data_IF_430267355416
#
_entry.id   IF_430267355416
#
_cell.length_a   1.000
_cell.length_b   1.000
_cell.length_c   1.000
_cell.angle_alpha   90.00
_cell.angle_beta   90.00
_cell.angle_gamma   90.00
#
_symmetry.space_group_name_H-M   'P 1'
#
loop_
_entity.id
_entity.type
_entity.pdbx_description
1 polymer ?
#
# COMPACT_ATOMS: atom_id res chain seq x y z
N UNK A 1 -34.30 -1.56 -15.40
CA UNK A 1 -33.76 -1.44 -17.09
C UNK A 1 -32.10 -1.13 -17.69
N UNK A 2 -31.35 -1.91 -17.40
CA UNK A 2 -29.95 -1.68 -18.32
C UNK A 2 -30.00 -1.02 -18.72
N UNK A 3 -29.08 0.15 -19.48
CA UNK A 3 -29.35 1.11 -20.48
C UNK A 3 -28.49 0.51 -21.37
N UNK A 4 -28.69 0.73 -23.23
CA UNK A 4 -28.29 -0.14 -24.15
C UNK A 4 -27.07 0.38 -23.91
N UNK A 5 -25.88 1.18 -23.39
CA UNK A 5 -24.57 1.36 -23.04
C UNK A 5 -23.90 0.10 -22.34
N UNK A 6 -24.53 0.14 -21.51
CA UNK A 6 -24.36 -0.84 -20.16
C UNK A 6 -24.90 -2.66 -20.51
N UNK A 7 -25.56 -2.55 -21.94
CA UNK A 7 -25.59 -3.86 -22.53
C UNK A 7 -24.83 -3.98 -23.12
N UNK A 8 -23.76 -3.02 -24.29
CA UNK A 8 -22.57 -3.28 -25.21
C UNK A 8 -21.75 -3.60 -24.54
N UNK A 9 -21.13 -3.46 -23.37
CA UNK A 9 -19.83 -3.45 -22.43
C UNK A 9 -19.79 -4.69 -21.64
N UNK A 10 -20.73 -5.22 -21.00
CA UNK A 10 -21.15 -6.25 -21.01
C UNK A 10 -20.34 -7.64 -21.74
N UNK A 11 -20.77 -7.34 -22.92
CA UNK A 11 -20.87 -8.32 -24.16
C UNK A 11 -20.00 -9.32 -24.25
N UNK A 12 -18.45 -9.56 -23.59
CA UNK A 12 -17.17 -10.01 -23.51
C UNK A 12 -17.26 -10.80 -22.09
N UNK A 13 -17.97 -10.56 -21.25
CA UNK A 13 -17.98 -10.96 -19.30
C UNK A 13 -18.88 -11.95 -19.29
N UNK A 14 -18.72 -13.37 -18.71
CA UNK A 14 -19.63 -14.46 -18.45
C UNK A 14 -20.67 -13.73 -16.95
N UNK A 15 -22.00 -13.59 -17.07
CA UNK A 15 -22.77 -13.20 -16.22
C UNK A 15 -22.72 -13.69 -14.83
N UNK A 16 -22.98 -13.12 -14.02
CA UNK A 16 -22.73 -13.35 -12.20
C UNK A 16 -24.00 -14.61 -11.69
N UNK A 17 -23.25 -15.36 -11.31
CA UNK A 17 -24.17 -16.82 -10.90
C UNK A 17 -24.17 -16.36 -9.38
N UNK A 18 -25.74 -16.94 -8.63
CA UNK A 18 -26.47 -16.64 -7.48
C UNK A 18 -25.45 -17.68 -6.47
N UNK A 19 -25.08 -17.33 -5.68
CA UNK A 19 -24.24 -17.86 -4.54
C UNK A 19 -24.95 -17.50 -3.27
N UNK A 20 -24.66 -17.64 -2.07
CA UNK A 20 -24.67 -17.67 -0.71
C UNK A 20 -23.68 -16.85 -0.42
N UNK A 21 -24.29 -15.66 0.80
CA UNK A 21 -23.15 -14.78 0.65
C UNK A 21 -22.87 -15.42 2.45
N UNK A 22 -21.02 -15.78 2.38
CA UNK A 22 -20.50 -16.44 3.66
C UNK A 22 -21.09 -15.15 5.04
N UNK A 23 -21.14 -16.02 5.97
CA UNK A 23 -21.42 -15.04 7.30
C UNK A 23 -19.79 -14.27 7.16
N UNK A 24 -19.87 -12.94 8.27
CA UNK A 24 -18.99 -12.25 8.23
C UNK A 24 -18.46 -12.45 9.44
N UNK A 25 -16.74 -12.62 9.94
CA UNK A 25 -16.05 -12.80 11.02
C UNK A 25 -16.48 -12.25 11.95
N UNK A 26 -17.09 -12.60 13.21
CA UNK A 26 -17.32 -12.00 14.57
C UNK A 26 -16.19 -11.58 15.46
N UNK A 27 -15.75 -9.96 15.38
CA UNK A 27 -15.36 -9.47 16.00
C UNK A 27 -15.39 -10.09 17.49
N UNK A 28 -14.64 -10.19 18.38
CA UNK A 28 -14.34 -10.59 19.60
C UNK A 28 -12.80 -9.96 19.71
N UNK A 29 -12.42 -9.37 20.89
CA UNK A 29 -11.47 -8.06 21.06
C UNK A 29 -10.14 -9.04 21.36
N UNK A 30 -10.59 -10.38 22.15
CA UNK A 30 -9.18 -11.87 22.03
C UNK A 30 -9.18 -12.25 20.58
N UNK A 31 -9.96 -12.07 19.64
CA UNK A 31 -9.78 -12.57 18.28
C UNK A 31 -9.38 -11.13 17.36
N UNK A 32 -8.54 -10.51 17.87
CA UNK A 32 -8.21 -8.65 16.95
C UNK A 32 -7.50 -9.22 15.41
N UNK A 33 -6.72 -10.86 15.84
CA UNK A 33 -5.96 -11.34 14.56
C UNK A 33 -6.91 -11.20 12.93
N UNK A 34 -8.70 -11.19 13.82
CA UNK A 34 -9.38 -11.36 12.37
C UNK A 34 -9.36 -9.98 11.62
N UNK A 35 -8.49 -9.06 12.18
CA UNK A 35 -8.30 -7.65 11.77
C UNK A 35 -7.93 -7.52 10.52
N UNK A 36 -6.84 -8.75 10.77
CA UNK A 36 -5.61 -8.89 9.91
C UNK A 36 -5.79 -9.27 8.79
N UNK A 37 -5.56 -8.41 7.28
CA UNK A 37 -6.39 -8.20 6.51
C UNK A 37 -5.66 -7.41 4.88
N UNK A 38 -6.62 -7.39 4.39
CA UNK A 38 -6.28 -6.38 3.13
C UNK A 38 -5.50 -5.16 3.38
N UNK A 39 -6.27 -4.35 4.15
CA UNK A 39 -5.82 -3.22 4.75
C UNK A 39 -4.39 -3.49 5.45
N UNK A 40 -3.71 -4.33 6.65
CA UNK A 40 -2.85 -4.23 6.92
C UNK A 40 -1.49 -4.85 5.97
N UNK A 41 -2.32 -5.74 4.80
CA UNK A 41 -1.26 -6.43 3.88
C UNK A 41 -0.87 -4.96 2.78
N UNK A 42 -1.81 -4.35 2.39
CA UNK A 42 -1.42 -3.04 1.69
C UNK A 42 -0.76 -2.37 2.42
N UNK A 43 -0.53 -1.83 4.14
CA UNK A 43 0.01 -0.81 4.92
C UNK A 43 1.59 -1.84 4.68
N UNK A 44 1.90 -3.10 4.69
CA UNK A 44 2.91 -3.36 4.63
C UNK A 44 3.72 -3.87 3.49
N UNK A 45 3.07 -3.58 2.60
CA UNK A 45 3.20 -3.54 1.06
C UNK A 45 4.08 -2.42 0.28
N UNK A 46 2.84 -1.19 1.00
CA UNK A 46 3.89 0.44 0.68
C UNK A 46 4.69 0.87 1.73
N UNK A 47 5.06 0.27 3.07
CA UNK A 47 6.19 0.48 3.77
C UNK A 47 7.40 0.36 2.88
N UNK A 48 8.34 1.44 3.13
CA UNK A 48 9.43 1.17 1.72
C UNK A 48 9.24 1.47 0.72
N UNK A 49 8.22 1.92 0.24
CA UNK A 49 7.61 2.07 -1.29
C UNK A 49 8.26 4.17 -1.38
N UNK A 50 7.59 4.35 -2.70
CA UNK A 50 7.56 5.92 -2.88
C UNK A 50 7.37 6.89 -1.86
N UNK A 51 6.29 6.52 -1.26
CA UNK A 51 6.12 7.33 -0.34
C UNK A 51 7.09 7.95 1.05
N UNK A 52 8.00 6.81 1.72
CA UNK A 52 8.99 6.42 2.14
C UNK A 52 10.31 7.45 1.60
N UNK A 53 10.23 7.81 0.29
CA UNK A 53 11.23 8.75 -0.53
C UNK A 53 10.57 10.18 -0.43
N UNK A 54 9.25 10.78 -0.60
CA UNK A 54 8.32 11.75 -0.62
C UNK A 54 8.36 12.63 0.85
N UNK A 55 7.90 11.62 2.04
CA UNK A 55 7.34 12.37 2.86
C UNK A 55 8.40 12.99 3.64
N UNK A 56 10.17 11.93 3.92
CA UNK A 56 10.60 12.79 4.52
C UNK A 56 11.61 13.90 3.58
N UNK A 57 11.55 13.47 2.31
CA UNK A 57 12.51 14.96 1.35
C UNK A 57 11.66 16.17 1.66
N UNK A 58 9.89 15.77 1.49
CA UNK A 58 8.79 16.95 1.82
C UNK A 58 9.27 17.97 2.98
N UNK A 59 9.25 16.96 3.99
CA UNK A 59 9.63 17.56 5.69
C UNK A 59 10.69 17.86 5.80
N UNK A 60 11.62 17.22 5.12
CA UNK A 60 13.29 18.03 5.31
C UNK A 60 13.08 19.58 4.56
N UNK A 61 12.19 19.78 3.36
CA UNK A 61 12.01 20.60 2.82
C UNK A 61 11.46 22.11 3.49
N UNK A 62 10.22 21.32 3.51
CA UNK A 62 9.11 22.60 4.08
C UNK A 62 8.50 22.10 5.64
N UNK A 63 9.29 21.40 6.33
CA UNK A 63 8.78 20.70 7.55
C UNK A 63 7.35 19.96 7.94
N UNK A 64 6.77 20.32 9.07
CA UNK A 64 5.12 19.25 9.42
C UNK A 64 4.20 20.34 8.29
N UNK A 65 4.25 21.40 7.85
CA UNK A 65 2.98 22.52 7.41
C UNK A 65 3.17 21.51 6.43
N UNK A 66 3.24 20.90 5.19
CA UNK A 66 2.26 20.46 3.96
C UNK A 66 1.67 19.30 4.44
N UNK A 67 2.15 18.39 5.86
CA UNK A 67 1.85 16.73 6.37
C UNK A 67 0.15 16.69 5.84
N UNK A 68 -0.81 17.73 5.73
CA UNK A 68 -2.21 17.76 5.98
C UNK A 68 -2.49 17.34 4.33
N UNK A 69 -1.59 17.30 3.53
CA UNK A 69 -2.13 16.78 2.20
C UNK A 69 -1.60 15.59 2.11
N UNK A 70 -1.23 14.42 2.98
CA UNK A 70 -1.04 13.21 3.13
C UNK A 70 -2.42 12.70 3.85
N UNK A 71 -2.83 14.09 4.93
CA UNK A 71 -4.18 13.55 5.30
C UNK A 71 -5.55 13.46 4.40
N UNK A 72 -5.43 14.28 4.00
CA UNK A 72 -6.03 14.71 2.87
C UNK A 72 -6.58 13.51 1.59
N UNK A 73 -5.24 13.10 1.06
CA UNK A 73 -4.86 11.96 0.16
C UNK A 73 -5.02 10.58 0.86
N UNK A 74 -5.06 10.61 2.41
CA UNK A 74 -5.47 9.29 2.98
C UNK A 74 -6.90 8.86 3.10
N UNK A 75 -7.17 10.12 3.72
CA UNK A 75 -9.00 10.41 3.66
C UNK A 75 -9.65 9.85 2.41
N UNK A 76 -9.61 10.11 1.13
CA UNK A 76 -9.88 10.23 -0.27
C UNK A 76 -9.58 8.87 -0.44
N UNK A 77 -8.58 8.02 -0.29
CA UNK A 77 -8.14 6.81 -0.39
C UNK A 77 -9.02 5.59 0.59
N UNK A 78 -9.11 6.21 1.71
CA UNK A 78 -9.92 5.55 2.51
C UNK A 78 -11.57 5.27 1.84
N UNK A 79 -12.32 6.38 1.14
CA UNK A 79 -13.27 6.86 0.53
C UNK A 79 -13.49 5.48 -0.76
N UNK A 80 -11.99 5.50 -1.41
CA UNK A 80 -11.75 5.07 -3.06
C UNK A 80 -11.66 3.74 -2.24
N UNK A 81 -10.92 3.15 -1.14
CA UNK A 81 -10.36 1.64 -0.93
C UNK A 81 -12.32 1.20 -0.16
N UNK A 82 -12.71 1.57 0.70
CA UNK A 82 -14.24 1.10 0.65
C UNK A 82 -15.02 0.76 -0.36
N UNK A 83 -15.11 1.84 -1.33
CA UNK A 83 -15.97 1.87 -2.21
C UNK A 83 -14.90 0.49 -3.43
N UNK A 84 -14.15 -0.02 -3.79
CA UNK A 84 -13.47 -0.99 -4.07
C UNK A 84 -13.57 -2.70 -3.82
N UNK A 85 -13.33 -2.50 -2.31
CA UNK A 85 -13.53 -3.63 -1.50
C UNK A 85 -14.68 -4.06 -1.22
N UNK A 86 -16.18 -2.84 -1.07
CA UNK A 86 -17.31 -3.51 -1.09
C UNK A 86 -17.67 -4.19 -2.63
N UNK A 87 -16.86 -3.77 -3.50
CA UNK A 87 -17.63 -4.33 -5.23
C UNK A 87 -16.94 -5.78 -5.68
N UNK A 88 -15.71 -6.12 -4.79
CA UNK A 88 -15.57 -7.17 -4.24
C UNK A 88 -15.85 -7.86 -3.55
N UNK A 89 -16.18 -7.85 -2.78
CA UNK A 89 -16.83 -8.19 -1.58
C UNK A 89 -18.37 -8.49 -1.97
N UNK A 90 -19.48 -7.83 -3.02
CA UNK A 90 -19.85 -8.27 -3.59
C UNK A 90 -20.28 -9.25 -4.61
N UNK A 91 -19.19 -8.85 -5.53
CA UNK A 91 -19.06 -9.73 -6.24
C UNK A 91 -18.04 -10.88 -6.37
N UNK A 92 -17.19 -10.67 -6.08
CA UNK A 92 -15.61 -11.85 -5.77
C UNK A 92 -14.62 -11.45 -6.55
N UNK A 93 -15.02 -9.90 -7.88
CA UNK A 93 -14.12 -10.18 -9.02
C UNK A 93 -13.44 -8.34 -8.65
N UNK A 94 -11.88 -8.64 -9.11
CA UNK A 94 -11.38 -7.67 -9.09
C UNK A 94 -12.52 -6.52 -9.62
N UNK A 95 -11.89 -4.67 -9.03
CA UNK A 95 -12.33 -3.68 -10.14
C UNK A 95 -11.98 -3.86 -11.13
N UNK A 96 -10.68 -3.78 -11.87
CA UNK A 96 -10.28 -4.20 -13.01
C UNK A 96 -11.08 -4.70 -13.88
N UNK A 97 -12.05 -5.66 -13.63
CA UNK A 97 -12.73 -6.82 -14.13
C UNK A 97 -14.32 -6.04 -14.01
N UNK A 98 -14.53 -5.76 -12.94
CA UNK A 98 -15.55 -4.34 -13.07
C UNK A 98 -15.72 -3.19 -14.47
N UNK A 99 -14.48 -2.81 -14.21
CA UNK A 99 -14.30 -1.76 -15.04
C UNK A 99 -13.97 -2.07 -16.74
N UNK A 100 -13.73 -3.50 -16.96
CA UNK A 100 -13.55 -4.28 -17.91
C UNK A 100 -15.54 -4.44 -18.70
N UNK A 101 -16.29 -4.77 -17.40
CA UNK A 101 -17.82 -4.59 -17.62
C UNK A 101 -18.30 -3.57 -18.05
N UNK A 102 -17.76 -2.31 -17.97
CA UNK A 102 -18.43 -0.97 -18.22
C UNK A 102 -17.99 -0.34 -19.56
N UNK A 103 -18.82 0.29 -20.07
CA UNK A 103 -18.38 1.20 -20.84
C UNK A 103 -17.15 2.23 -20.95
N UNK A 104 -16.28 2.27 -21.47
CA UNK A 104 -16.14 2.27 -23.16
C UNK A 104 -15.88 0.56 -23.74
N UNK A 105 -15.48 -0.04 -22.48
CA UNK A 105 -15.63 -1.84 -22.64
C UNK A 105 -14.17 -1.85 -22.47
N UNK A 106 -13.87 -3.06 -22.83
CA UNK A 106 -12.49 -4.32 -22.51
C UNK A 106 -11.33 -3.65 -22.97
N UNK A 107 -11.66 -3.39 -24.26
CA UNK A 107 -10.47 -2.77 -25.08
C UNK A 107 -9.58 -1.32 -24.94
N UNK A 108 -10.39 -0.85 -24.47
CA UNK A 108 -10.06 0.87 -23.83
C UNK A 108 -9.77 0.55 -22.66
N UNK A 109 -10.41 0.00 -21.96
CA UNK A 109 -9.75 -0.03 -20.35
C UNK A 109 -8.34 -0.57 -20.56
N UNK A 110 -7.81 -1.76 -20.98
CA UNK A 110 -6.58 -2.24 -21.38
C UNK A 110 -5.90 -1.57 -21.80
N UNK A 111 -5.91 -0.63 -22.94
CA UNK A 111 -5.43 0.33 -23.29
C UNK A 111 -4.96 1.70 -22.76
N UNK A 112 -6.08 1.82 -21.51
CA UNK A 112 -5.74 3.14 -20.31
C UNK A 112 -4.90 2.40 -19.36
N UNK A 113 -5.44 1.18 -18.99
CA UNK A 113 -4.11 0.89 -17.77
C UNK A 113 -3.35 0.89 -18.47
N UNK A 114 -3.00 -0.17 -19.28
CA UNK A 114 -1.21 0.00 -19.79
C UNK A 114 -0.65 1.17 -19.52
N UNK A 115 -1.35 2.32 -20.57
CA UNK A 115 -0.38 3.58 -20.88
C UNK A 115 -0.88 4.37 -19.23
N UNK A 116 -1.61 4.21 -17.91
CA UNK A 116 -1.39 4.80 -17.17
C UNK A 116 -0.74 4.47 -16.20
N UNK A 117 0.05 3.12 -15.75
CA UNK A 117 0.63 2.16 -15.24
C UNK A 117 1.66 1.92 -15.90
N UNK A 118 2.69 2.83 -16.91
CA UNK A 118 3.54 1.91 -17.93
C UNK A 118 4.86 2.13 -16.88
N UNK A 119 5.02 3.19 -16.17
CA UNK A 119 6.09 3.16 -15.15
C UNK A 119 5.93 1.80 -13.80
N UNK A 120 4.89 1.61 -13.64
CA UNK A 120 4.80 0.23 -12.93
C UNK A 120 5.69 -0.88 -13.23
N UNK A 121 6.14 -1.42 -14.13
CA UNK A 121 6.37 -2.25 -15.10
C UNK A 121 8.02 -2.26 -14.16
N UNK A 122 8.91 -1.26 -14.28
CA UNK A 122 9.63 -1.21 -13.67
C UNK A 122 9.79 -1.70 -12.66
N UNK A 123 11.21 -2.49 -11.88
CA UNK A 123 11.42 -3.13 -10.90
C UNK A 123 12.08 -2.27 -10.03
N UNK A 124 11.78 -0.99 -10.07
CA UNK A 124 12.67 0.24 -9.17
C UNK A 124 12.53 -0.35 -7.72
N UNK A 125 11.52 -0.67 -6.81
CA UNK A 125 11.57 -1.29 -5.73
C UNK A 125 13.00 -2.08 -5.56
N UNK A 126 12.76 -3.59 -6.50
CA UNK A 126 14.19 -4.19 -6.25
C UNK A 126 15.30 -3.32 -6.24
N UNK A 127 15.32 -2.39 -7.01
CA UNK A 127 16.89 -1.49 -7.41
C UNK A 127 17.13 -0.61 -6.28
N UNK A 128 15.89 0.22 -5.58
CA UNK A 128 16.02 0.67 -4.30
C UNK A 128 16.57 -0.02 -2.73
N UNK A 129 15.87 -1.31 -2.91
CA UNK A 129 15.97 -2.14 -1.96
C UNK A 129 17.86 -2.98 -2.20
N UNK A 130 18.43 -2.66 -3.35
CA UNK A 130 19.73 -3.19 -3.61
C UNK A 130 20.78 -2.48 -2.72
N UNK A 131 20.10 -1.02 -2.23
CA UNK A 131 21.47 0.58 -2.47
C UNK A 131 21.38 0.22 -0.49
N UNK A 132 20.48 0.31 0.36
CA UNK A 132 20.97 -0.61 1.43
C UNK A 132 22.04 -2.00 2.00
N UNK A 133 21.03 -2.93 0.70
CA UNK A 133 21.98 -3.75 0.72
C UNK A 133 23.44 -3.96 0.70
N UNK A 134 23.72 -3.14 -0.63
CA UNK A 134 25.23 -2.79 -0.89
C UNK A 134 25.48 -1.99 0.58
N UNK A 135 25.56 -0.89 1.18
CA UNK A 135 25.79 -0.53 1.97
C UNK A 135 25.71 -1.48 3.21
N UNK A 136 25.25 -2.65 3.80
CA UNK A 136 25.37 -3.49 4.44
C UNK A 136 26.78 -4.02 4.35
N UNK A 137 26.71 -4.32 2.97
CA UNK A 137 27.93 -5.45 2.58
C UNK A 137 29.30 -4.57 2.68
N UNK A 138 29.42 -3.89 2.17
CA UNK A 138 30.33 -2.10 1.96
C UNK A 138 30.70 -1.35 3.26
N UNK A 139 29.96 -1.96 4.12
CA UNK A 139 29.91 -0.98 5.50
C UNK A 139 30.08 0.38 5.34
N UNK A 140 29.57 0.97 4.07
CA UNK A 140 30.00 2.60 3.67
C UNK A 140 28.37 2.57 2.43
N UNK A 141 27.79 3.93 2.27
CA UNK A 141 26.98 3.89 1.00
C UNK A 141 27.80 3.71 -0.33
N UNK A 142 27.25 2.83 -1.05
CA UNK A 142 27.69 2.66 -2.39
C UNK A 142 28.05 4.10 -3.45
N UNK A 143 28.93 4.05 -3.64
CA UNK A 143 29.53 5.59 -4.58
C UNK A 143 29.02 5.12 -5.86
N UNK A 144 29.79 5.70 -6.79
CA UNK A 144 30.03 5.54 -8.59
C UNK A 144 30.42 4.59 -9.10
N UNK A 145 31.68 4.32 -8.54
CA UNK A 145 32.78 2.62 -8.71
C UNK A 145 31.74 1.72 -8.33
N UNK A 146 30.97 1.63 -7.29
CA UNK A 146 29.98 0.28 -6.53
C UNK A 146 28.95 0.23 -7.75
N UNK A 147 28.50 0.93 -8.69
CA UNK A 147 27.47 0.65 -9.79
C UNK A 147 27.22 -0.57 -9.86
N UNK A 148 28.26 -1.61 -10.26
CA UNK A 148 28.01 -3.12 -10.74
C UNK A 148 27.72 -3.69 -9.47
N UNK A 149 28.02 -3.38 -8.51
CA UNK A 149 27.56 -4.55 -7.59
C UNK A 149 25.89 -4.16 -7.02
N UNK A 150 25.38 -2.57 -6.68
CA UNK A 150 23.81 -2.48 -6.91
C UNK A 150 23.54 -3.13 -8.00
N UNK A 151 23.70 -3.12 -8.95
CA UNK A 151 22.82 -3.36 -10.22
C UNK A 151 22.43 -5.07 -9.98
N UNK A 152 24.03 -5.54 -9.79
CA UNK A 152 24.07 -7.30 -9.41
C UNK A 152 23.18 -7.37 -7.98
N UNK A 153 22.61 -6.59 -7.15
CA UNK A 153 22.05 -6.78 -6.26
C UNK A 153 20.80 -6.76 -6.21
N UNK A 154 20.61 -5.78 -7.51
CA UNK A 154 19.42 -5.36 -7.66
C UNK A 154 18.70 -6.69 -8.43
N UNK A 155 19.16 -7.04 -9.16
CA UNK A 155 18.81 -8.46 -9.89
C UNK A 155 17.97 -9.59 -8.79
N UNK A 156 19.79 -9.64 -8.24
CA UNK A 156 19.26 -11.06 -7.07
C UNK A 156 18.10 -10.84 -6.40
N UNK A 157 17.66 -9.42 -5.91
CA UNK A 157 16.64 -8.63 -4.87
C UNK A 157 15.09 -9.40 -5.43
N UNK A 158 15.25 -9.10 -6.96
CA UNK A 158 14.27 -9.27 -7.88
C UNK A 158 13.93 -10.54 -7.74
N UNK A 159 14.69 -11.63 -8.39
CA UNK A 159 15.03 -13.08 -8.52
C UNK A 159 14.08 -13.32 -6.77
N UNK A 160 14.79 -13.41 -6.01
CA UNK A 160 14.16 -13.21 -4.72
C UNK A 160 13.05 -13.12 -4.29
N UNK A 161 12.62 -11.96 -4.78
CA UNK A 161 10.64 -11.60 -4.70
C UNK A 161 10.13 -13.06 -5.15
N UNK A 162 10.17 -13.53 -6.08
CA UNK A 162 9.73 -14.47 -6.53
C UNK A 162 9.50 -16.00 -5.85
N UNK A 163 10.71 -16.04 -4.58
CA UNK A 163 10.64 -17.24 -3.58
C UNK A 163 9.57 -17.38 -2.14
N UNK A 164 9.18 -16.12 -1.97
CA UNK A 164 8.69 -16.36 -1.32
C UNK A 164 6.53 -16.60 -1.67
N UNK A 165 6.67 -16.91 -3.33
CA UNK A 165 5.28 -16.49 -4.05
C UNK A 165 5.70 -18.23 -3.98
N UNK A 166 6.55 -19.33 -4.00
CA UNK A 166 6.29 -20.62 -4.15
C UNK A 166 5.47 -21.46 -2.98
N UNK A 167 5.76 -20.76 -1.59
CA UNK A 167 5.25 -20.90 -0.62
C UNK A 167 3.84 -21.12 -0.20
N UNK A 168 3.71 -21.81 1.15
CA UNK A 168 2.47 -21.11 1.83
C UNK A 168 1.08 -21.85 1.43
N UNK A 169 0.66 -22.71 0.97
CA UNK A 169 -0.72 -22.86 0.29
C UNK A 169 -1.60 -22.42 -0.43
N UNK A 170 -1.72 -21.07 0.04
CA UNK A 170 -1.91 -19.65 -0.61
C UNK A 170 -1.14 -18.76 -0.78
N UNK A 171 -0.61 -18.31 -1.81
CA UNK A 171 0.35 -17.12 -1.71
C UNK A 171 -0.13 -15.56 -0.58
N UNK A 172 -1.37 -15.49 -0.80
CA UNK A 172 -2.06 -14.54 0.07
C UNK A 172 -1.36 -14.48 2.05
N UNK A 173 -1.45 -16.14 2.44
CA UNK A 173 -1.43 -15.88 3.76
C UNK A 173 0.64 -16.70 3.72
N UNK A 174 1.20 -16.25 2.84
CA UNK A 174 2.55 -16.49 2.90
C UNK A 174 2.83 -14.83 3.06
N UNK A 175 1.92 -13.96 2.14
CA UNK A 175 2.69 -12.37 2.33
C UNK A 175 1.84 -11.95 2.98
N UNK A 176 0.83 -12.03 3.90
CA UNK A 176 0.41 -12.04 4.73
C UNK A 176 1.28 -11.98 6.30
N UNK A 177 1.84 -13.08 6.46
CA UNK A 177 2.62 -13.13 7.30
C UNK A 177 3.78 -12.24 7.41
N UNK A 178 4.44 -12.15 6.17
CA UNK A 178 5.71 -12.01 5.88
C UNK A 178 5.16 -9.68 5.74
N UNK A 179 4.11 -9.37 5.43
CA UNK A 179 3.53 -8.14 5.49
C UNK A 179 3.44 -7.65 7.19
N UNK A 180 3.07 -8.30 7.75
CA UNK A 180 2.68 -8.30 9.38
C UNK A 180 4.18 -8.05 9.55
N UNK A 181 5.33 -8.51 9.91
CA UNK A 181 6.40 -8.83 10.34
C UNK A 181 7.07 -7.72 10.25
N UNK A 182 6.73 -7.66 8.82
CA UNK A 182 7.39 -6.42 8.04
C UNK A 182 7.55 -5.01 8.71
N UNK A 183 5.97 -4.89 9.00
CA UNK A 183 5.33 -3.72 9.45
C UNK A 183 5.68 -3.81 10.83
N UNK A 184 5.29 -4.58 12.36
CA UNK A 184 6.14 -4.47 13.08
C UNK A 184 7.56 -4.08 13.37
N UNK A 185 8.51 -4.64 12.73
CA UNK A 185 9.89 -4.72 12.50
C UNK A 185 9.97 -3.44 12.00
N UNK A 186 9.34 -2.56 11.02
CA UNK A 186 9.83 -1.17 10.81
C UNK A 186 9.01 -0.16 11.22
N UNK A 187 8.05 -0.22 11.64
CA UNK A 187 7.03 0.71 12.01
C UNK A 187 7.69 0.69 13.81
N UNK A 188 7.68 -0.17 14.54
CA UNK A 188 8.70 -0.87 15.80
C UNK A 188 10.11 0.12 15.80
N UNK A 189 10.46 -0.80 15.11
CA UNK A 189 12.02 0.26 14.99
C UNK A 189 12.26 1.75 14.91
N UNK A 190 11.40 1.95 13.64
CA UNK A 190 11.51 3.60 13.70
C UNK A 190 10.76 4.19 14.62
N UNK A 191 9.65 3.97 15.40
CA UNK A 191 9.08 4.38 16.70
C UNK A 191 10.15 4.03 17.88
N UNK A 192 10.96 3.58 18.01
CA UNK A 192 11.89 3.25 19.43
C UNK A 192 12.68 4.11 18.94
N UNK A 193 13.63 4.42 17.58
CA UNK A 193 14.19 5.32 17.55
C UNK A 193 14.00 6.95 17.45
N UNK A 194 12.37 7.11 17.19
CA UNK A 194 12.03 8.35 17.80
C UNK A 194 11.67 8.54 18.88
N UNK A 195 11.27 7.77 19.66
CA UNK A 195 11.50 8.02 21.03
C UNK A 195 12.80 8.48 21.82
N UNK A 196 13.50 7.64 20.86
CA UNK A 196 14.93 7.49 21.98
C UNK A 196 15.95 9.10 20.96
N UNK A 197 15.68 9.52 19.95
CA UNK A 197 16.04 10.50 19.29
C UNK A 197 15.86 11.43 18.58
N UNK A 198 14.48 11.64 18.86
CA UNK A 198 13.55 12.94 18.06
C UNK A 198 13.38 13.63 19.18
N UNK A 199 13.86 15.09 19.26
CA UNK A 199 13.34 16.07 19.78
C UNK A 199 11.41 15.92 20.07
N UNK A 200 11.12 16.30 21.57
CA UNK A 200 8.99 16.54 21.46
C UNK A 200 8.93 17.91 20.41
N UNK A 201 9.46 18.62 19.78
CA UNK A 201 9.63 20.01 19.38
C UNK A 201 9.04 19.38 17.57
N UNK A 202 9.88 18.45 17.41
CA UNK A 202 9.79 17.82 16.25
C UNK A 202 8.74 16.71 15.96
N UNK A 203 8.25 15.80 16.98
CA UNK A 203 7.38 15.07 17.20
C UNK A 203 6.15 15.83 17.06
N UNK A 204 5.94 17.06 17.62
CA UNK A 204 4.89 17.84 17.55
C UNK A 204 4.40 18.59 16.58
N UNK A 205 6.03 18.91 16.13
CA UNK A 205 5.75 19.86 14.19
C UNK A 205 4.87 18.87 13.34
N UNK A 206 5.92 17.58 13.23
CA UNK A 206 5.47 16.53 12.14
C UNK A 206 3.86 16.06 12.57
N UNK A 207 3.54 15.69 13.93
CA UNK A 207 2.17 15.34 14.44
C UNK A 207 1.32 15.90 14.11
N UNK A 208 0.88 17.44 14.14
CA UNK A 208 1.34 18.43 14.25
C UNK A 208 0.45 19.33 12.73
N UNK A 209 1.62 19.04 11.63
CA UNK A 209 1.55 19.09 10.80
C UNK A 209 0.20 18.15 9.50
N UNK A 210 0.01 17.14 10.14
CA UNK A 210 -1.21 16.13 9.47
C UNK A 210 -2.70 16.98 9.91
N UNK A 211 -2.27 17.89 10.73
CA UNK A 211 -3.79 18.55 10.83
C UNK A 211 -4.07 20.39 10.32
N UNK A 212 -2.88 20.81 10.08
CA UNK A 212 -2.74 21.92 9.39
C UNK A 212 -2.99 22.47 7.97
N UNK A 213 -4.69 22.03 7.78
CA UNK A 213 -5.14 22.04 6.67
C UNK A 213 -5.30 23.71 5.95
N UNK A 214 -4.69 23.23 4.47
CA UNK A 214 -4.92 24.81 3.84
C UNK A 214 -3.44 25.30 4.46
N UNK A 215 -2.50 24.87 5.18
CA UNK A 215 -1.01 25.78 4.73
C UNK A 215 -0.35 25.29 3.76
N UNK A 216 0.00 26.28 3.25
CA UNK A 216 1.62 26.16 2.40
C UNK A 216 2.96 26.09 2.94
N UNK A 217 3.84 25.75 2.42
CA UNK A 217 4.96 26.28 2.29
C UNK A 217 5.55 27.98 2.10
N UNK A 218 6.37 28.71 3.30
CA UNK A 218 6.63 29.82 2.76
C UNK A 218 7.55 30.43 1.41
N UNK A 219 7.97 31.46 1.21
CA UNK A 219 8.38 31.62 -0.45
C UNK A 219 8.47 30.45 -1.40
N UNK A 220 9.43 30.16 -1.89
CA UNK A 220 9.67 29.76 -3.23
C UNK A 220 9.20 28.45 -3.04
N UNK A 221 8.72 27.13 -3.93
CA UNK A 221 8.21 25.93 -3.18
C UNK A 221 8.10 25.32 -4.28
N UNK A 222 8.25 23.99 -4.34
CA UNK A 222 8.04 22.98 -5.79
C UNK A 222 6.68 22.74 -5.93
N UNK A 223 5.68 22.97 -6.54
CA UNK A 223 4.61 22.45 -7.11
C UNK A 223 4.25 20.97 -7.43
N UNK A 224 5.57 20.53 -8.50
CA UNK A 224 5.87 19.41 -8.47
C UNK A 224 6.15 18.25 -7.25
N UNK A 225 6.87 18.83 -6.54
CA UNK A 225 7.36 17.63 -5.54
C UNK A 225 5.87 17.57 -4.62
N UNK A 226 5.60 18.70 -4.48
CA UNK A 226 3.68 18.68 -3.56
C UNK A 226 3.05 17.62 -4.13
N UNK A 227 2.67 17.86 -5.44
CA UNK A 227 1.43 16.86 -6.19
C UNK A 227 2.29 15.52 -6.46
N UNK A 228 3.38 15.26 -6.30
CA UNK A 228 3.91 13.89 -6.17
C UNK A 228 3.97 13.51 -4.76
N UNK A 229 3.76 14.20 -3.58
CA UNK A 229 3.48 13.78 -2.64
C UNK A 229 2.45 13.10 -2.14
N UNK A 230 1.42 14.32 -2.34
CA UNK A 230 -0.31 14.46 -2.48
C UNK A 230 -0.45 12.77 -3.20
N UNK A 231 0.28 12.68 -4.37
CA UNK A 231 -0.60 11.63 -5.55
C UNK A 231 0.23 10.03 -4.40
N UNK A 232 1.19 10.40 -3.96
CA UNK A 232 1.95 8.87 -3.42
C UNK A 232 1.20 8.26 -2.28
N UNK A 233 1.00 9.76 -1.02
CA UNK A 233 0.58 9.59 0.28
C UNK A 233 -0.45 8.54 0.48
N UNK A 234 -0.28 7.47 1.20
CA UNK A 234 -1.01 6.24 2.03
C UNK A 234 -1.41 5.34 0.78
N UNK A 235 0.00 5.02 -0.39
CA UNK A 235 -0.50 3.95 -1.46
C UNK A 235 -1.11 4.45 -2.93
N UNK A 236 -0.56 5.63 -3.21
CA UNK A 236 -1.14 6.09 -4.43
C UNK A 236 -1.07 5.36 -5.55
N UNK A 237 -1.39 5.60 -6.30
CA UNK A 237 -2.62 5.29 -8.12
C UNK A 237 -3.33 4.50 -7.91
N UNK A 238 -2.74 3.19 -8.89
CA UNK A 238 -3.60 1.95 -9.09
C UNK A 238 -2.90 0.83 -8.10
N UNK A 239 -2.23 1.14 -7.57
CA UNK A 239 -1.95 0.32 -6.14
C UNK A 239 -2.82 -0.40 -5.16
N UNK A 240 -3.77 0.95 -5.30
CA UNK A 240 -5.02 0.80 -4.20
C UNK A 240 -6.09 -0.13 -5.01
N UNK A 241 -5.87 -0.09 -6.43
CA UNK A 241 -6.88 -1.15 -7.28
C UNK A 241 -7.09 -2.36 -6.65
N UNK A 242 -5.51 -2.88 -6.12
CA UNK A 242 -5.37 -3.95 -5.92
C UNK A 242 -5.82 -4.44 -4.28
N UNK A 243 -6.57 -3.50 -3.60
CA UNK A 243 -7.09 -4.00 -2.57
C UNK A 243 -8.55 -5.05 -3.08
N UNK A 244 -9.34 -4.84 -4.17
CA UNK A 244 -10.26 -6.02 -4.43
C UNK A 244 -10.00 -6.72 -4.83
N UNK A 245 -8.33 -7.43 -4.97
CA UNK A 245 -7.86 -8.85 -5.57
C UNK A 245 -7.12 -9.36 -4.15
N UNK A 246 -6.91 -8.30 -3.19
CA UNK A 246 -6.81 -8.64 -2.09
C UNK A 246 -7.71 -9.48 -1.20
N UNK A 247 -9.00 -9.04 -1.21
CA UNK A 247 -10.47 -9.47 -0.73
C UNK A 247 -10.90 -10.31 -1.12
N UNK A 248 -10.98 -10.68 -2.76
CA UNK A 248 -10.98 -11.82 -3.58
C UNK A 248 -10.31 -13.13 -2.60
N UNK A 249 -8.93 -12.77 -2.99
CA UNK A 249 -7.82 -13.74 -2.74
C UNK A 249 -7.75 -14.36 -0.96
N UNK A 250 -7.96 -13.21 -0.29
CA UNK A 250 -8.01 -14.19 0.92
C UNK A 250 -9.96 -14.42 1.65
N UNK A 251 -10.94 -14.51 0.47
CA UNK A 251 -11.83 -15.06 0.39
C UNK A 251 -12.89 -14.26 1.48
N UNK A 252 -12.92 -12.84 1.40
CA UNK A 252 -14.10 -12.10 2.45
C UNK A 252 -15.13 -12.12 1.04
N UNK A 253 -16.58 -11.96 2.06
CA UNK A 253 -17.20 -12.36 1.41
C UNK A 253 -17.56 -12.98 -0.05
N UNK A 254 -18.20 -12.82 -1.12
CA UNK A 254 -17.86 -13.25 -1.77
C UNK A 254 -16.90 -13.74 -3.08
N UNK A 255 -15.91 -13.44 -2.61
CA UNK A 255 -14.32 -14.13 -2.86
C UNK A 255 -14.00 -15.34 -2.21
N UNK A 256 -15.05 -16.00 -1.13
CA UNK A 256 -14.79 -17.60 -0.57
C UNK A 256 -15.42 -18.18 -1.61
N UNK A 257 -16.22 -17.46 -2.60
CA UNK A 257 -17.38 -18.58 -3.85
C UNK A 257 -16.40 -18.62 -5.09
N UNK A 258 -15.47 -17.49 -5.35
CA UNK A 258 -14.66 -17.31 -6.37
C UNK A 258 -13.12 -17.88 -6.27
N UNK A 259 -12.82 -18.55 -5.31
CA UNK A 259 -11.69 -18.88 -4.92
C UNK A 259 -9.96 -18.33 -5.00
N UNK A 260 -9.11 -18.42 -4.73
CA UNK A 260 -8.44 -17.92 -4.32
C UNK A 260 -6.64 -18.26 -5.35
N UNK A 261 -5.69 -17.70 -5.85
CA UNK A 261 -4.44 -17.56 -6.39
C UNK A 261 -3.74 -19.05 -5.60
N UNK A 262 -3.03 -20.32 -5.94
CA UNK A 262 -2.81 -21.76 -5.29
C UNK A 262 -1.43 -20.94 -5.17
N UNK A 263 -0.52 -21.27 -4.13
CA UNK A 263 1.14 -21.38 -4.58
C UNK A 263 1.59 -22.88 -5.16
N UNK A 264 2.54 -22.51 -5.44
CA UNK A 264 3.45 -23.48 -6.77
C UNK A 264 3.44 -24.96 -5.23
N UNK A 265 3.94 -24.46 -4.44
CA UNK A 265 3.92 -25.85 -3.54
C UNK A 265 3.12 -25.78 -2.18
N UNK A 266 2.56 -27.03 -1.53
CA UNK A 266 1.39 -27.07 -0.83
C UNK A 266 0.05 -26.38 -1.27
N UNK A 267 -0.34 -25.79 -2.76
CA UNK A 267 -1.51 -25.36 -2.97
C UNK A 267 -2.36 -26.56 -3.06
N UNK A 268 -3.39 -26.49 -2.31
CA UNK A 268 -4.70 -27.22 -2.90
C UNK A 268 -5.34 -26.81 -3.82
N UNK A 269 -5.93 -27.89 -4.81
CA UNK A 269 -6.12 -27.60 -6.37
C UNK A 269 -7.53 -26.58 -5.98
N UNK A 270 -7.59 -25.40 -5.70
CA UNK A 270 -8.36 -24.21 -5.89
C UNK A 270 -8.29 -23.87 -7.35
N UNK A 271 -10.10 -24.30 -7.73
CA UNK A 271 -10.23 -24.00 -9.10
C UNK A 271 -10.50 -22.36 -9.31
N UNK A 272 -9.99 -21.46 -9.62
CA UNK A 272 -10.08 -20.13 -9.79
C UNK A 272 -11.35 -19.91 -10.75
N UNK A 273 -12.65 -19.33 -10.10
CA UNK A 273 -14.14 -19.44 -10.93
C UNK A 273 -13.64 -18.00 -11.96
N UNK A 274 -14.12 -18.56 -13.31
CA UNK A 274 -13.82 -17.85 -14.07
C UNK A 274 -14.86 -16.36 -14.02
N UNK A 275 -15.77 -16.68 -13.45
CA UNK A 275 -16.86 -15.67 -13.34
C UNK A 275 -17.26 -15.37 -12.07
N UNK A 276 -17.45 -14.25 -11.21
CA UNK A 276 -17.96 -13.34 -10.16
C UNK A 276 -19.72 -14.19 -9.72
N UNK A 277 -20.03 -14.13 -8.49
CA UNK A 277 -21.12 -14.62 -8.27
C UNK A 277 -21.80 -13.46 -7.27
N UNK A 278 -22.72 -13.43 -7.45
CA UNK A 278 -23.53 -12.44 -6.78
C UNK A 278 -24.61 -13.20 -5.04
N UNK A 279 -25.54 -12.70 -4.23
CA UNK A 279 -26.05 -12.98 -3.75
C UNK A 279 -27.37 -12.48 -3.55
N UNK A 280 -28.51 -13.45 -3.34
CA UNK A 280 -29.62 -12.42 -3.70
C UNK A 280 -30.00 -11.27 -2.13
N UNK A 281 -31.19 -10.85 -2.58
CA UNK A 281 -31.03 -9.91 -1.11
C UNK A 281 -32.28 -9.89 -0.28
N UNK A 282 -32.16 -11.25 0.36
CA UNK A 282 -32.95 -11.53 1.21
C UNK A 282 -32.74 -10.95 2.25
N UNK A 283 -33.27 -10.79 3.66
CA UNK A 283 -33.36 -10.55 5.06
C UNK A 283 -31.88 -10.39 5.84
N UNK A 284 -32.08 -12.06 5.35
CA UNK A 284 -30.45 -12.42 6.20
C UNK A 284 -29.19 -11.98 5.38
N UNK A 285 -28.81 -12.26 4.12
CA UNK A 285 -27.95 -11.69 3.49
C UNK A 285 -27.96 -10.18 4.02
N UNK A 286 -28.80 -9.30 4.04
CA UNK A 286 -28.82 -7.80 4.17
C UNK A 286 -28.17 -7.70 5.46
N UNK A 287 -28.34 -8.45 6.36
CA UNK A 287 -28.16 -8.89 8.13
C UNK A 287 -26.63 -9.04 7.98
N UNK A 288 -25.82 -9.93 6.96
CA UNK A 288 -24.38 -10.44 6.61
C UNK A 288 -23.80 -9.47 5.97
N UNK A 289 -24.33 -8.63 4.90
CA UNK A 289 -24.26 -7.69 4.48
C UNK A 289 -23.40 -6.54 5.17
N UNK A 290 -24.19 -6.08 5.98
CA UNK A 290 -24.09 -4.97 7.05
C UNK A 290 -22.87 -5.62 8.05
N UNK A 291 -23.12 -6.45 8.45
CA UNK A 291 -21.84 -7.59 9.37
C UNK A 291 -20.39 -7.57 8.45
N UNK A 292 -20.62 -7.32 7.03
CA UNK A 292 -19.30 -7.33 6.68
C UNK A 292 -18.45 -5.74 6.72
N UNK A 293 -19.63 -5.21 6.18
CA UNK A 293 -19.17 -2.98 5.88
C UNK A 293 -18.92 -2.88 7.14
N UNK A 294 -19.09 -3.38 8.64
CA UNK A 294 -18.26 -3.13 9.60
C UNK A 294 -17.07 -3.69 9.66
N UNK A 295 -16.57 -4.97 9.27
CA UNK A 295 -15.57 -5.23 9.02
C UNK A 295 -14.50 -4.56 8.25
N UNK A 296 -14.44 -4.27 6.72
CA UNK A 296 -14.15 -3.36 5.74
C UNK A 296 -13.88 -1.89 6.27
N UNK A 297 -14.82 -1.67 7.25
CA UNK A 297 -14.84 -0.53 8.12
C UNK A 297 -13.58 -0.50 8.78
N UNK A 298 -13.49 -1.68 9.67
CA UNK A 298 -12.31 -1.59 10.75
C UNK A 298 -11.04 -2.39 10.34
N UNK A 299 -10.87 -2.76 9.38
CA UNK A 299 -10.14 -3.11 8.04
C UNK A 299 -9.29 -1.42 7.91
N UNK A 300 -10.19 -1.06 7.03
CA UNK A 300 -9.24 0.82 7.02
C UNK A 300 -9.08 1.29 8.16
N UNK A 301 -9.60 1.18 9.41
CA UNK A 301 -9.71 2.13 10.38
C UNK A 301 -8.18 1.55 10.77
N UNK A 302 -7.36 0.52 10.39
CA UNK A 302 -5.62 0.17 11.05
C UNK A 302 -5.51 0.55 9.80
N UNK A 303 -5.60 0.68 8.56
CA UNK A 303 -4.99 1.09 7.46
C UNK A 303 -4.27 2.53 7.47
N UNK A 304 -5.73 3.44 7.59
CA UNK A 304 -5.11 5.35 7.88
C UNK A 304 -4.12 5.26 8.53
N UNK A 305 -4.32 5.20 10.03
CA UNK A 305 -3.28 4.74 10.73
C UNK A 305 -1.88 4.81 10.57
N UNK A 306 -1.87 3.16 10.22
CA UNK A 306 -0.57 2.79 9.54
C UNK A 306 0.02 3.55 8.63
N UNK A 307 -0.51 3.95 7.50
CA UNK A 307 -0.16 5.07 6.86
C UNK A 307 0.29 6.39 7.27
N UNK A 308 -0.19 6.54 7.83
CA UNK A 308 0.12 8.33 8.79
C UNK A 308 1.39 7.82 9.68
N UNK A 309 1.27 6.74 10.53
CA UNK A 309 2.66 6.27 11.11
C UNK A 309 3.88 6.15 10.43
N UNK A 310 3.78 5.55 8.92
CA UNK A 310 4.88 4.96 8.29
C UNK A 310 5.15 6.27 7.42
N UNK A 311 4.09 7.32 7.54
CA UNK A 311 5.14 8.92 6.89
C UNK A 311 5.38 9.31 7.94
N UNK A 312 5.19 9.97 8.93
CA UNK A 312 5.35 10.75 10.29
C UNK A 312 6.54 10.14 10.66
N UNK A 313 6.79 8.53 11.00
CA UNK A 313 8.53 8.65 11.57
C UNK A 313 9.31 8.49 10.62
N UNK A 314 9.81 7.59 9.69
CA UNK A 314 10.72 8.76 8.88
C UNK A 314 10.32 10.13 8.08
N UNK A 315 9.54 11.04 8.26
CA UNK A 315 9.33 12.17 8.09
C UNK A 315 10.30 13.35 9.30
N UNK A 316 10.15 12.61 10.78
CA UNK A 316 10.42 12.98 11.74
C UNK A 316 12.30 12.49 11.86
N UNK A 317 12.65 11.68 11.63
CA UNK A 317 14.07 11.73 11.33
C UNK A 317 14.57 12.07 10.24
N UNK A 318 14.07 12.66 9.33
CA UNK A 318 14.28 13.60 8.19
C UNK A 318 14.61 14.92 8.33
N UNK A 319 13.55 15.54 9.27
CA UNK A 319 13.24 16.97 10.03
C UNK A 319 14.27 17.32 11.02
N UNK A 320 14.19 16.28 12.00
CA UNK A 320 15.63 16.20 12.78
C UNK A 320 16.91 16.70 12.62
N UNK A 321 17.30 15.65 11.56
CA UNK A 321 18.27 15.06 11.38
C UNK A 321 19.34 15.31 9.71
N UNK A 322 17.92 16.05 8.70
CA UNK A 322 18.52 16.51 7.41
C UNK A 322 17.86 17.34 6.96
N UNK A 323 17.33 18.71 7.66
CA UNK A 323 16.77 19.79 7.70
C UNK A 323 17.62 20.82 6.59
N UNK A 324 17.27 21.15 5.74
CA UNK A 324 17.81 22.65 5.19
C UNK A 324 18.69 22.15 4.08
N UNK A 325 18.45 21.04 3.46
CA UNK A 325 19.09 20.66 2.52
C UNK A 325 18.27 20.65 0.97
N UNK A 326 18.86 21.90 0.20
CA UNK A 326 18.31 22.15 -0.80
C UNK A 326 17.99 21.33 -2.19
N UNK A 327 18.77 20.53 -2.39
CA UNK A 327 19.00 19.59 -3.62
C UNK A 327 19.40 17.73 -2.90
N UNK A 328 18.33 17.22 -2.67
CA UNK A 328 18.57 15.59 -2.08
C UNK A 328 17.73 15.12 -3.30
N UNK A 329 18.50 14.40 -3.66
CA UNK A 329 18.02 12.89 -4.99
C UNK A 329 17.27 11.62 -3.85
N UNK A 330 16.10 11.50 -3.72
CA UNK A 330 15.92 10.58 -3.48
C UNK A 330 16.73 9.88 -2.36
N UNK A 331 17.15 8.34 -2.92
CA UNK A 331 18.19 7.78 -2.09
C UNK A 331 19.53 8.08 -0.95
N UNK A 332 19.69 9.73 -1.17
CA UNK A 332 20.43 10.49 -0.44
C UNK A 332 19.66 10.98 0.92
N UNK A 333 18.53 10.74 0.68
CA UNK A 333 17.71 11.35 1.83
C UNK A 333 18.32 10.30 3.46
N UNK A 334 17.78 9.19 2.81
CA UNK A 334 17.63 8.28 4.10
C UNK A 334 19.65 7.62 4.75
N UNK A 335 20.31 7.73 3.75
CA UNK A 335 22.20 8.16 3.71
C UNK A 335 22.15 9.48 4.67
N UNK A 336 21.80 10.09 4.47
CA UNK A 336 22.17 11.94 4.83
C UNK A 336 21.23 11.36 6.40
N UNK A 337 20.25 11.00 6.63
CA UNK A 337 19.78 10.44 8.00
C UNK A 337 20.76 9.33 8.69
N UNK A 338 21.27 8.65 8.03
CA UNK A 338 21.80 7.70 9.18
C UNK A 338 23.23 8.36 9.38
N UNK A 339 23.92 8.82 8.68
CA UNK A 339 25.09 9.80 8.90
C UNK A 339 25.20 10.90 9.68
N UNK A 340 24.08 11.90 9.73
CA UNK A 340 23.32 12.73 10.96
C UNK A 340 23.01 11.88 12.40
N UNK A 341 22.41 11.10 11.83
CA UNK A 341 22.38 10.57 13.61
C UNK A 341 23.54 9.92 14.28
N UNK A 342 24.53 9.08 13.58
CA UNK A 342 26.02 8.75 13.83
C UNK A 342 26.77 9.82 14.17
N UNK A 343 26.50 10.78 13.03
CA UNK A 343 27.64 12.04 13.58
C UNK A 343 27.18 12.77 14.98
N UNK A 344 25.51 12.59 15.20
CA UNK A 344 25.13 13.76 16.73
C UNK A 344 25.28 12.18 17.67
N UNK A 345 25.31 11.31 17.89
CA UNK A 345 25.13 9.96 18.75
C UNK A 345 26.38 9.19 19.15
N UNK A 346 27.09 9.13 17.83
CA UNK A 346 28.46 8.24 17.87
C UNK A 346 28.45 7.28 16.77
N UNK A 347 29.32 5.95 15.99
CA UNK A 347 28.92 5.03 15.75
C UNK A 347 28.53 4.04 16.87
N UNK A 348 26.83 3.61 16.06
CA UNK A 348 27.22 2.38 17.28
C UNK A 348 26.98 1.05 16.59
#
# INVERSE_FOLDING_TARGET
>A
MVTGAESRAAQGFPAWEPAELPAPPVFRARHWTTLIGPGLLMAGANIAGGEWLFGPLVTAQYGGRVLWLATTAILLQVCYNLAIIRYALFCGESIFVGFFRTWPGPRFWTAFYLLIDLGSYWPYLAANAAVPLAAVILGRLPGADDGALVRNLSYAVFCAAFVPLIFGGKIYNALERLMVAKLVLVLGYLGLVAVLFVSWGTMAEILGGFARFGSLPEGEFNWATLAAFAAIAGAGGLSNTGFSNLVRDKGWGMGAKVGAIPSAIGGKTIKLSHAGKTFERTPENLARWRGWLRHILRDQMLWGPACVLGLALPSMMSYEFVRGVQNVQGNQVAALGAEAIAARHGHM
#
